data_IF_014183197777
#
_entry.id   IF_014183197777
#
_cell.length_a   1.000
_cell.length_b   1.000
_cell.length_c   1.000
_cell.angle_alpha   90.00
_cell.angle_beta   90.00
_cell.angle_gamma   90.00
#
_symmetry.space_group_name_H-M   'P 1'
#
loop_
_entity.id
_entity.type
_entity.pdbx_description
1 polymer ?
#
# COMPACT_ATOMS: atom_id res chain seq x y z
N UNK A 1 16.36 21.59 1.49
CA UNK A 1 15.77 21.97 0.22
C UNK A 1 15.42 21.02 -0.75
N UNK A 2 14.55 20.44 -1.35
CA UNK A 2 14.48 19.70 -2.92
C UNK A 2 14.72 21.10 -3.43
N UNK A 3 15.31 21.03 -4.88
CA UNK A 3 15.57 21.87 -6.06
C UNK A 3 14.06 21.64 -6.44
N UNK A 4 13.95 23.34 -6.95
CA UNK A 4 12.61 23.62 -7.91
C UNK A 4 12.80 22.72 -9.04
N UNK A 5 11.77 22.07 -9.39
CA UNK A 5 11.65 21.57 -11.17
C UNK A 5 11.26 22.65 -12.08
N UNK A 6 11.59 22.26 -13.18
CA UNK A 6 11.93 22.99 -14.43
C UNK A 6 9.97 23.42 -14.87
N UNK A 7 10.24 24.91 -14.93
CA UNK A 7 8.66 25.78 -14.64
C UNK A 7 8.15 25.90 -13.28
N UNK A 8 8.41 25.89 -12.24
CA UNK A 8 7.55 26.36 -11.57
C UNK A 8 8.81 27.96 -11.05
N UNK A 9 8.06 28.88 -10.72
CA UNK A 9 8.21 30.22 -10.16
C UNK A 9 9.38 29.98 -8.86
N UNK A 10 10.36 30.51 -8.75
CA UNK A 10 11.74 30.08 -7.90
C UNK A 10 11.35 30.18 -6.36
N UNK A 11 10.17 30.23 -6.23
CA UNK A 11 9.49 30.87 -5.00
C UNK A 11 8.03 30.18 -4.48
N UNK A 12 7.52 28.97 -5.48
CA UNK A 12 6.37 28.70 -5.63
C UNK A 12 6.00 28.03 -4.49
N UNK A 13 5.56 28.42 -3.14
CA UNK A 13 5.00 27.89 -1.39
C UNK A 13 3.67 26.87 -2.40
N UNK A 14 3.82 25.71 -1.55
CA UNK A 14 2.65 25.02 -1.95
C UNK A 14 1.41 25.22 -0.86
N UNK A 15 0.72 25.09 -1.59
CA UNK A 15 -0.91 25.94 -1.71
C UNK A 15 -2.15 24.66 -1.58
N UNK A 16 -1.42 23.45 -0.92
CA UNK A 16 -2.34 22.29 -0.38
C UNK A 16 -3.13 22.35 0.84
N UNK A 17 -2.32 22.71 2.03
CA UNK A 17 -2.95 22.67 3.36
C UNK A 17 -4.71 22.33 3.35
N UNK A 18 -4.75 24.02 3.32
CA UNK A 18 -6.26 24.55 3.23
C UNK A 18 -7.17 24.04 2.10
N UNK A 19 -6.98 23.89 0.58
CA UNK A 19 -7.30 23.00 0.31
C UNK A 19 -7.80 21.92 0.37
N UNK A 20 -6.91 21.04 0.96
CA UNK A 20 -6.94 19.32 1.27
C UNK A 20 -8.02 20.04 2.74
N UNK A 21 -7.40 20.78 3.29
CA UNK A 21 -8.90 20.38 5.14
C UNK A 21 -10.11 20.73 4.52
N UNK A 22 -10.00 22.00 3.89
CA UNK A 22 -11.57 22.26 3.14
C UNK A 22 -12.12 21.23 2.36
N UNK A 23 -11.41 20.90 1.46
CA UNK A 23 -11.93 19.16 0.77
C UNK A 23 -12.13 18.39 1.92
N UNK A 24 -11.75 17.49 2.83
CA UNK A 24 -11.92 17.26 3.87
C UNK A 24 -13.10 17.79 4.65
N UNK A 25 -13.38 18.75 5.22
CA UNK A 25 -14.56 19.40 5.99
C UNK A 25 -14.47 20.79 5.58
N UNK A 26 -15.49 21.68 5.41
CA UNK A 26 -16.62 21.19 5.05
C UNK A 26 -17.33 20.31 3.97
N UNK A 27 -16.61 20.26 2.81
CA UNK A 27 -17.07 20.18 1.68
C UNK A 27 -17.42 18.88 1.63
N UNK A 28 -16.69 17.45 1.91
CA UNK A 28 -17.62 16.09 1.79
C UNK A 28 -17.50 15.69 2.92
N UNK A 29 -16.69 16.07 4.30
CA UNK A 29 -17.61 15.21 5.11
C UNK A 29 -17.80 16.04 6.26
N UNK A 30 -18.42 15.54 7.10
CA UNK A 30 -19.41 16.15 8.93
C UNK A 30 -18.63 16.55 9.69
N UNK A 31 -18.88 15.77 11.16
CA UNK A 31 -18.71 15.71 12.11
C UNK A 31 -17.16 14.29 12.26
N UNK A 32 -15.86 14.68 13.16
CA UNK A 32 -14.86 13.80 12.76
C UNK A 32 -14.93 12.69 13.97
N UNK A 33 -14.82 11.38 13.32
CA UNK A 33 -15.37 10.41 14.24
C UNK A 33 -13.67 10.34 15.54
N UNK A 34 -13.89 10.91 16.23
CA UNK A 34 -12.81 11.43 17.25
C UNK A 34 -12.39 9.82 17.76
N UNK A 35 -12.84 8.55 18.31
CA UNK A 35 -12.70 7.88 18.49
C UNK A 35 -11.60 6.79 17.47
N UNK A 36 -12.04 7.09 15.70
CA UNK A 36 -11.27 6.18 15.16
C UNK A 36 -9.80 6.74 15.20
N UNK A 37 -9.95 8.43 15.33
CA UNK A 37 -8.57 9.12 15.25
C UNK A 37 -7.48 8.72 16.45
N UNK A 38 -8.22 8.66 17.60
CA UNK A 38 -7.65 8.33 18.80
C UNK A 38 -7.02 6.44 18.54
N UNK A 39 -7.81 6.18 18.40
CA UNK A 39 -7.28 4.41 17.63
C UNK A 39 -5.95 4.40 16.89
N UNK A 40 -5.93 5.75 15.54
CA UNK A 40 -5.25 6.11 14.43
C UNK A 40 -4.12 5.99 15.21
N UNK A 41 -3.74 7.06 16.56
CA UNK A 41 -3.01 7.28 16.86
C UNK A 41 -1.78 6.57 17.92
N UNK A 42 -2.66 5.41 18.34
CA UNK A 42 -2.58 4.19 19.14
C UNK A 42 -1.05 3.41 17.76
N UNK A 43 -1.99 3.31 16.78
CA UNK A 43 -1.22 2.05 15.35
C UNK A 43 -0.22 3.15 14.98
N UNK A 44 0.14 4.25 15.04
CA UNK A 44 0.57 5.44 14.37
C UNK A 44 2.16 5.27 15.69
N UNK A 45 2.04 5.01 16.44
CA UNK A 45 2.71 5.14 17.69
C UNK A 45 3.43 3.30 17.67
N UNK A 46 2.47 2.27 17.25
CA UNK A 46 3.37 0.97 17.11
C UNK A 46 4.10 0.82 15.44
N UNK A 47 3.53 1.16 14.78
CA UNK A 47 4.75 1.87 13.58
C UNK A 47 5.80 1.95 13.52
N UNK A 48 6.34 2.95 14.49
CA UNK A 48 7.64 3.05 15.24
C UNK A 48 8.37 2.65 16.18
N UNK A 49 7.57 1.58 16.26
CA UNK A 49 8.65 0.50 17.06
C UNK A 49 9.78 -0.50 16.34
N UNK A 50 11.14 -0.65 16.97
CA UNK A 50 11.98 -1.73 15.87
C UNK A 50 11.04 -2.87 15.37
N UNK A 51 9.58 -3.61 16.22
CA UNK A 51 9.28 -4.45 15.91
C UNK A 51 8.51 -4.65 15.36
N UNK A 52 7.90 -3.65 14.81
CA UNK A 52 6.84 -3.07 13.73
C UNK A 52 7.89 -2.94 12.11
N UNK A 53 9.21 -2.86 12.15
CA UNK A 53 9.98 -2.69 11.22
C UNK A 53 10.86 -3.90 10.70
N UNK A 54 10.97 -4.43 12.03
CA UNK A 54 11.15 -6.34 11.64
C UNK A 54 9.64 -7.26 10.79
N UNK A 55 8.53 -6.69 11.53
CA UNK A 55 7.58 -7.09 10.87
C UNK A 55 7.43 -6.84 9.35
N UNK A 56 7.81 -5.72 9.01
CA UNK A 56 6.94 -5.43 7.60
C UNK A 56 8.63 -5.84 6.71
N UNK A 57 9.93 -6.11 7.20
CA UNK A 57 10.47 -7.00 6.20
C UNK A 57 10.16 -8.01 6.40
N UNK A 58 9.39 -9.10 7.41
CA UNK A 58 8.66 -10.51 7.54
C UNK A 58 7.89 -10.70 5.99
N UNK A 59 6.65 -9.26 6.49
CA UNK A 59 5.44 -9.46 5.33
C UNK A 59 6.27 -9.82 3.62
N UNK A 60 7.37 -8.95 3.72
CA UNK A 60 8.17 -9.42 2.30
C UNK A 60 8.78 -10.03 2.00
N UNK A 61 9.38 -11.22 3.33
CA UNK A 61 9.79 -11.85 2.89
C UNK A 61 9.30 -13.29 3.04
N UNK A 62 7.86 -13.30 3.48
CA UNK A 62 7.03 -14.07 2.89
C UNK A 62 6.18 -14.01 1.79
N UNK A 63 6.23 -12.65 1.31
CA UNK A 63 5.68 -13.18 0.02
C UNK A 63 6.09 -13.18 -1.20
N UNK A 64 8.05 -13.20 -1.18
CA UNK A 64 8.85 -13.58 -1.80
C UNK A 64 8.91 -15.23 -1.77
N UNK A 65 8.77 -15.60 -0.68
CA UNK A 65 9.00 -17.16 -0.53
C UNK A 65 7.84 -17.99 -0.67
N UNK A 66 6.73 -17.41 -0.78
CA UNK A 66 5.44 -17.96 -1.42
C UNK A 66 5.53 -17.84 -2.91
N UNK A 67 5.50 -16.81 -3.43
CA UNK A 67 5.94 -16.32 -4.84
C UNK A 67 7.24 -17.77 -5.47
N UNK A 68 8.23 -17.87 -4.94
CA UNK A 68 8.93 -18.32 -4.98
C UNK A 68 8.84 -20.14 -5.40
N UNK A 69 8.01 -20.39 -4.29
CA UNK A 69 7.26 -21.60 -4.47
C UNK A 69 6.41 -22.21 -4.81
N UNK A 70 5.12 -20.91 -5.42
CA UNK A 70 4.20 -20.97 -6.62
C UNK A 70 5.27 -21.06 -8.21
N UNK A 71 6.19 -20.82 -8.43
CA UNK A 71 7.01 -20.28 -9.64
C UNK A 71 7.39 -21.64 -9.94
N UNK A 72 8.19 -22.18 -8.08
CA UNK A 72 8.66 -23.42 -8.68
C UNK A 72 7.63 -24.44 -8.92
N UNK A 73 6.62 -24.25 -8.64
CA UNK A 73 5.33 -25.40 -9.10
C UNK A 73 4.74 -25.43 -10.42
N UNK A 74 5.39 -24.47 -11.19
CA UNK A 74 4.97 -24.01 -12.71
C UNK A 74 4.10 -23.44 -12.43
N UNK A 75 3.43 -22.90 -11.58
CA UNK A 75 2.83 -21.85 -11.71
C UNK A 75 3.26 -20.01 -12.47
N UNK A 76 2.43 -19.47 -13.07
CA UNK A 76 2.56 -17.94 -13.57
C UNK A 76 2.32 -17.12 -12.59
N UNK A 77 2.98 -16.39 -11.99
CA UNK A 77 2.88 -14.93 -11.26
C UNK A 77 3.10 -13.91 -12.44
N UNK A 78 2.52 -12.67 -12.41
CA UNK A 78 2.50 -11.79 -13.18
C UNK A 78 3.84 -10.75 -12.80
N UNK A 79 4.74 -10.10 -13.60
CA UNK A 79 5.91 -10.07 -12.96
C UNK A 79 7.04 -11.08 -12.51
N UNK A 80 6.71 -12.31 -12.87
CA UNK A 80 7.76 -13.07 -12.50
C UNK A 80 8.16 -13.29 -10.45
N UNK A 81 7.29 -12.34 -9.69
CA UNK A 81 7.75 -12.43 -8.40
C UNK A 81 7.16 -11.30 -7.47
N UNK A 82 7.68 -10.56 -6.72
CA UNK A 82 7.35 -9.54 -5.91
C UNK A 82 8.34 -8.57 -5.38
N UNK A 83 7.84 -7.38 -5.31
CA UNK A 83 8.77 -6.27 -4.26
C UNK A 83 7.93 -6.07 -2.98
N UNK A 84 6.86 -6.50 -2.92
CA UNK A 84 6.05 -5.79 -1.52
C UNK A 84 5.54 -6.82 -0.86
N UNK A 85 4.23 -6.87 -0.17
CA UNK A 85 3.52 -7.93 0.22
C UNK A 85 2.19 -8.90 -0.31
N UNK A 86 2.10 -8.56 -1.77
CA UNK A 86 1.65 -9.75 -2.55
C UNK A 86 1.92 -10.28 -3.72
N UNK A 87 1.67 -10.85 -4.14
CA UNK A 87 1.53 -11.98 -5.90
C UNK A 87 0.38 -11.89 -5.79
N UNK A 88 0.13 -12.14 -7.88
CA UNK A 88 -0.32 -12.01 -8.36
C UNK A 88 -0.63 -13.53 -9.56
N UNK A 89 -1.27 -14.53 -9.10
CA UNK A 89 -1.34 -15.39 -10.20
C UNK A 89 -1.84 -15.52 -11.07
N UNK A 90 -1.60 -15.53 -12.53
CA UNK A 90 -1.81 -16.08 -13.76
C UNK A 90 -2.46 -17.22 -13.70
N UNK A 91 -3.95 -17.38 -13.70
CA UNK A 91 -4.47 -18.73 -13.85
C UNK A 91 -4.87 -19.06 -15.39
N UNK A 92 -4.63 -18.76 -16.08
CA UNK A 92 -4.97 -18.44 -17.72
C UNK A 92 -3.82 -19.45 -18.39
N UNK A 93 -3.14 -20.04 -17.78
CA UNK A 93 -2.33 -21.11 -18.35
C UNK A 93 -2.44 -22.66 -18.06
N UNK A 94 -3.67 -22.64 -16.64
CA UNK A 94 -4.51 -23.33 -16.10
C UNK A 94 -5.66 -23.68 -16.81
N UNK A 95 -6.07 -22.58 -18.01
CA UNK A 95 -7.42 -22.97 -17.81
C UNK A 95 -8.44 -22.66 -17.21
N UNK A 96 -8.35 -21.87 -16.30
CA UNK A 96 -8.85 -21.56 -15.03
C UNK A 96 -9.16 -20.36 -14.87
N UNK A 97 -10.30 -19.58 -14.49
CA UNK A 97 -10.73 -18.70 -13.78
C UNK A 97 -10.46 -18.18 -12.66
N UNK A 98 -10.23 -17.29 -12.16
CA UNK A 98 -10.04 -16.51 -10.47
C UNK A 98 -11.35 -16.56 -10.06
N UNK A 99 -12.47 -16.56 -9.84
CA UNK A 99 -14.02 -16.72 -9.57
C UNK A 99 -13.90 -18.27 -9.06
N UNK A 100 -13.27 -19.06 -9.95
CA UNK A 100 -13.66 -20.48 -9.74
C UNK A 100 -12.51 -21.28 -8.51
N UNK A 101 -11.35 -20.73 -9.11
CA UNK A 101 -10.17 -20.52 -7.77
C UNK A 101 -10.63 -20.41 -6.49
N UNK A 102 -10.85 -19.21 -6.33
CA UNK A 102 -11.66 -17.78 -5.12
C UNK A 102 -12.64 -18.85 -4.37
N UNK A 103 -13.32 -19.88 -4.85
CA UNK A 103 -14.94 -20.72 -4.62
C UNK A 103 -14.20 -21.56 -4.01
N UNK A 104 -13.72 -22.33 -4.48
CA UNK A 104 -13.04 -23.64 -3.84
C UNK A 104 -12.51 -23.77 -2.41
#
# INVERSE_FOLDING_TARGET
PKPPKKGQPENAVYDFEDKVNFAVFPSLQGGPHNHQIGALAVALKQVQTPGFKAYAKQVKANAVALGNYLMGQGYKLVTEGTENHLVLWDLRPLGLTGNKVEKL
#
